data_IF_435338897702
#
_entry.id   IF_435338897702
#
_cell.length_a   1.000
_cell.length_b   1.000
_cell.length_c   1.000
_cell.angle_alpha   90.00
_cell.angle_beta   90.00
_cell.angle_gamma   90.00
#
_symmetry.space_group_name_H-M   'P 1'
#
loop_
_entity.id
_entity.type
_entity.pdbx_description
1 polymer ?
#
# COMPACT_ATOMS: atom_id res chain seq x y z
N UNK A 1 -10.91 8.15 -18.08
CA UNK A 1 -9.68 9.10 -16.82
C UNK A 1 -10.34 8.53 -15.65
N UNK A 2 -11.29 8.23 -14.77
CA UNK A 2 -11.79 7.33 -13.19
C UNK A 2 -10.93 5.87 -13.91
N UNK A 3 -11.40 4.98 -15.01
CA UNK A 3 -10.41 3.75 -14.78
C UNK A 3 -9.28 3.52 -14.79
N UNK A 4 -8.68 4.23 -14.91
CA UNK A 4 -6.84 3.98 -14.54
C UNK A 4 -6.40 3.92 -12.69
N UNK A 5 -6.92 5.01 -12.62
CA UNK A 5 -7.26 5.32 -10.82
C UNK A 5 -7.43 4.22 -10.11
N UNK A 6 -8.95 3.82 -10.80
CA UNK A 6 -9.79 3.44 -10.05
C UNK A 6 -9.29 1.67 -10.48
N UNK A 7 -8.74 1.48 -11.81
CA UNK A 7 -7.99 -0.11 -11.99
C UNK A 7 -6.45 -0.04 -10.44
N UNK A 8 -5.84 1.02 -10.65
CA UNK A 8 -4.91 0.68 -9.48
C UNK A 8 -4.95 0.67 -8.12
N UNK A 9 -6.20 1.41 -7.75
CA UNK A 9 -6.62 1.12 -6.69
C UNK A 9 -7.40 -0.45 -6.35
N UNK A 10 -8.38 -0.82 -6.97
CA UNK A 10 -8.45 -2.04 -6.96
C UNK A 10 -7.70 -3.35 -7.03
N UNK A 11 -6.16 -2.90 -8.09
CA UNK A 11 -5.50 -4.13 -7.80
C UNK A 11 -4.22 -3.72 -7.30
N UNK A 12 -4.37 -2.78 -6.28
CA UNK A 12 -3.44 -2.39 -5.55
C UNK A 12 -2.20 -1.88 -6.42
N UNK A 13 -2.13 -1.71 -7.58
CA UNK A 13 -0.68 -1.05 -8.00
C UNK A 13 -0.49 0.57 -7.54
N UNK A 14 0.82 0.75 -7.59
CA UNK A 14 1.71 1.51 -6.94
C UNK A 14 1.18 2.54 -8.01
N UNK A 15 0.71 3.91 -7.64
CA UNK A 15 0.64 5.16 -7.60
C UNK A 15 0.50 6.29 -6.52
N UNK A 16 1.29 7.63 -7.46
CA UNK A 16 1.39 8.89 -6.62
C UNK A 16 0.51 9.68 -6.48
N UNK A 17 -0.42 10.29 -5.96
CA UNK A 17 -0.80 11.45 -6.27
C UNK A 17 0.12 12.81 -6.24
N UNK A 18 0.44 13.67 -7.09
CA UNK A 18 1.77 14.41 -6.76
C UNK A 18 1.29 15.94 -7.17
N UNK A 19 1.52 16.92 -6.32
CA UNK A 19 0.83 18.20 -6.82
C UNK A 19 1.90 19.23 -6.12
N UNK A 20 1.92 20.48 -6.95
CA UNK A 20 2.80 21.71 -7.03
C UNK A 20 2.61 22.34 -6.05
N UNK A 21 4.10 23.43 -5.13
CA UNK A 21 3.38 24.34 -4.45
C UNK A 21 2.37 25.20 -4.83
N UNK A 22 2.45 25.78 -6.43
CA UNK A 22 1.79 27.26 -6.60
C UNK A 22 0.30 26.40 -6.92
N UNK A 23 -0.55 25.03 -6.78
CA UNK A 23 -1.17 24.82 -6.73
C UNK A 23 -2.36 24.53 -5.04
N UNK A 24 -1.28 24.26 -3.82
CA UNK A 24 -1.51 23.96 -2.75
C UNK A 24 -3.03 24.73 -2.30
N UNK A 25 -3.02 25.82 -2.99
CA UNK A 25 -4.18 26.96 -3.09
C UNK A 25 -5.66 26.33 -2.87
N UNK A 26 -5.68 25.73 -3.80
CA UNK A 26 -6.65 24.60 -4.14
C UNK A 26 -7.31 23.76 -3.31
N UNK A 27 -6.47 23.01 -2.38
CA UNK A 27 -6.67 22.40 -1.94
C UNK A 27 -6.59 22.79 -0.48
N UNK A 28 -6.41 23.88 0.18
CA UNK A 28 -6.31 24.53 1.48
C UNK A 28 -8.13 24.86 1.47
N UNK A 29 -8.68 24.23 2.30
CA UNK A 29 -10.57 25.04 2.71
C UNK A 29 -10.60 26.54 3.00
N UNK A 30 -11.90 27.02 2.75
CA UNK A 30 -11.70 29.12 3.32
C UNK A 30 -11.41 28.83 4.62
N UNK A 31 -12.23 28.03 5.67
CA UNK A 31 -11.36 28.13 7.21
C UNK A 31 -10.76 26.74 7.62
N UNK A 32 -9.43 26.85 7.69
CA UNK A 32 -8.53 25.74 8.59
C UNK A 32 -9.15 25.88 9.78
N UNK A 33 -9.26 24.41 9.68
CA UNK A 33 -10.09 23.87 11.11
C UNK A 33 -8.61 23.98 12.22
N UNK A 34 -9.02 24.18 13.95
CA UNK A 34 -8.01 23.81 14.87
C UNK A 34 -7.29 22.56 14.76
N UNK A 35 -8.18 21.63 14.07
CA UNK A 35 -7.59 20.40 14.02
C UNK A 35 -5.97 20.41 13.24
N UNK A 36 -6.22 21.12 11.84
CA UNK A 36 -5.38 21.02 11.11
C UNK A 36 -4.73 21.97 11.39
N UNK A 37 -4.21 22.34 12.32
CA UNK A 37 -3.53 22.96 12.56
C UNK A 37 -2.82 22.54 13.82
N UNK A 38 -3.22 21.80 14.48
CA UNK A 38 -2.79 20.78 15.36
C UNK A 38 -2.07 20.15 14.96
N UNK A 39 -2.33 19.10 13.70
CA UNK A 39 -1.25 18.04 13.08
C UNK A 39 -0.14 18.79 12.64
N UNK A 40 0.32 19.88 12.72
CA UNK A 40 0.99 20.92 12.42
C UNK A 40 2.46 20.76 13.87
N UNK A 41 2.08 20.24 14.83
CA UNK A 41 2.95 20.15 15.41
C UNK A 41 3.38 18.77 15.81
N UNK A 42 4.93 19.14 15.81
CA UNK A 42 5.98 18.03 15.62
C UNK A 42 5.72 16.93 16.86
N UNK A 43 4.73 16.08 16.50
CA UNK A 43 4.68 14.70 17.35
C UNK A 43 5.91 14.08 16.78
N UNK A 44 7.05 14.01 17.68
CA UNK A 44 8.17 13.22 17.77
C UNK A 44 8.23 12.44 16.48
N UNK A 45 9.25 12.23 15.52
CA UNK A 45 9.15 11.67 14.47
C UNK A 45 9.79 10.59 14.38
N UNK A 46 9.71 9.64 15.13
CA UNK A 46 10.55 8.26 15.73
C UNK A 46 8.70 7.60 16.57
N UNK A 47 8.42 6.82 16.09
CA UNK A 47 7.19 6.35 15.88
C UNK A 47 7.94 5.00 17.26
N UNK A 48 7.48 4.40 18.53
CA UNK A 48 8.15 3.36 18.94
C UNK A 48 7.81 2.12 18.55
N UNK A 49 8.73 1.51 18.05
CA UNK A 49 9.04 0.17 17.62
C UNK A 49 7.73 -0.54 17.90
N UNK A 50 7.26 -1.43 17.08
CA UNK A 50 6.37 -2.64 17.68
C UNK A 50 6.95 -3.40 18.65
N UNK A 51 6.39 -3.54 19.37
CA UNK A 51 7.10 -4.66 20.55
C UNK A 51 5.82 -5.46 21.30
N UNK A 52 5.49 -6.67 21.53
CA UNK A 52 4.76 -7.50 21.81
C UNK A 52 5.61 -8.12 22.69
N UNK A 53 4.67 -7.53 24.24
CA UNK A 53 5.37 -8.88 25.21
C UNK A 53 4.61 -9.66 25.93
N UNK A 54 3.58 -9.26 25.72
CA UNK A 54 2.11 -9.87 26.72
C UNK A 54 0.76 -11.29 26.08
N UNK A 55 1.12 -12.37 26.22
CA UNK A 55 0.21 -13.61 25.71
C UNK A 55 -0.86 -13.29 25.61
N UNK A 56 -1.74 -12.95 24.69
CA UNK A 56 -3.16 -12.36 24.97
C UNK A 56 -3.78 -11.01 24.99
N UNK A 57 -2.80 -10.42 24.58
CA UNK A 57 -3.11 -8.50 24.82
C UNK A 57 -2.95 -8.11 22.75
N UNK A 58 -2.25 -9.35 22.07
CA UNK A 58 -2.23 -8.62 20.69
C UNK A 58 -2.83 -8.43 19.60
N UNK A 59 -4.39 -8.18 19.63
CA UNK A 59 -5.09 -8.01 19.16
C UNK A 59 -5.92 -6.37 19.86
N UNK A 60 -6.15 -6.41 20.54
CA UNK A 60 -6.12 -4.94 21.95
C UNK A 60 -4.68 -3.77 20.88
N UNK A 61 -3.66 -4.53 21.71
CA UNK A 61 -2.39 -3.57 21.10
C UNK A 61 -2.52 -3.41 19.80
N UNK A 62 -2.10 -4.23 18.86
CA UNK A 62 -2.05 -4.22 17.26
C UNK A 62 -3.15 -3.14 16.82
N UNK A 63 -4.44 -3.38 17.10
CA UNK A 63 -5.33 -2.07 16.29
C UNK A 63 -5.38 -0.74 17.15
N UNK A 64 -4.45 -0.87 18.68
CA UNK A 64 -4.60 0.61 18.94
C UNK A 64 -3.26 1.01 18.08
N UNK A 65 -2.21 0.49 17.80
CA UNK A 65 -1.45 0.89 17.04
C UNK A 65 -1.63 1.17 15.74
N UNK A 66 -2.34 0.31 14.91
CA UNK A 66 -2.99 0.70 13.61
C UNK A 66 -3.99 2.04 13.41
N UNK A 67 -4.80 1.47 14.46
CA UNK A 67 -5.91 2.87 14.31
C UNK A 67 -5.19 4.13 15.17
N UNK A 68 -3.80 4.36 15.85
CA UNK A 68 -3.47 5.30 15.99
C UNK A 68 -2.96 5.81 14.09
N UNK A 69 -2.16 4.96 13.57
CA UNK A 69 -1.50 5.49 12.43
C UNK A 69 -2.90 5.88 11.34
N UNK A 70 -3.61 4.89 10.92
CA UNK A 70 -4.99 5.06 10.54
C UNK A 70 -5.36 6.38 10.11
N UNK A 71 -5.89 7.29 11.59
CA UNK A 71 -6.15 8.15 11.37
C UNK A 71 -5.50 9.70 11.10
N UNK A 72 -4.13 9.38 11.08
CA UNK A 72 -3.41 10.86 10.42
C UNK A 72 -3.49 10.86 8.92
N UNK A 73 -3.53 12.17 9.10
CA UNK A 73 -3.78 13.00 7.56
C UNK A 73 -3.06 11.98 6.03
N UNK A 74 -1.57 11.90 6.58
CA UNK A 74 -1.05 11.27 5.88
C UNK A 74 -1.08 9.75 5.33
N UNK A 75 -2.03 9.55 6.30
CA UNK A 75 -2.33 7.82 6.10
C UNK A 75 -3.03 7.35 4.50
N UNK A 76 -3.52 8.42 4.02
CA UNK A 76 -4.36 8.43 2.85
C UNK A 76 -3.42 8.13 2.22
N UNK A 77 -1.90 8.20 1.97
CA UNK A 77 -1.00 7.52 0.98
C UNK A 77 -0.56 6.46 0.87
N UNK A 78 -1.37 5.78 1.65
CA UNK A 78 -1.33 3.72 2.07
C UNK A 78 -1.77 3.35 1.05
N UNK A 79 -3.33 4.08 0.02
CA UNK A 79 -3.67 3.82 -0.59
C UNK A 79 -3.00 3.78 -2.17
N UNK A 80 -2.15 4.74 -1.93
CA UNK A 80 -1.39 4.80 -3.17
C UNK A 80 0.14 3.68 -3.08
N UNK A 81 0.46 3.09 -1.94
CA UNK A 81 1.45 2.67 -2.12
C UNK A 81 1.18 0.93 -2.87
N UNK A 82 0.19 0.87 -3.42
CA UNK A 82 0.24 -0.33 -4.12
C UNK A 82 0.69 -1.51 -2.62
N UNK A 83 0.04 -2.82 -3.60
CA UNK A 83 0.63 -4.20 -2.96
C UNK A 83 -0.29 -4.61 -1.05
N UNK A 84 0.67 -5.00 -0.46
CA UNK A 84 0.20 -5.56 0.74
C UNK A 84 -0.28 -4.29 1.45
N UNK A 85 0.50 -3.33 1.42
CA UNK A 85 0.79 -1.37 2.12
C UNK A 85 -0.99 -0.93 1.29
N UNK A 86 -1.25 -0.76 0.73
CA UNK A 86 -2.31 -0.65 -0.07
C UNK A 86 -4.06 -1.53 0.36
N UNK A 87 -3.35 -2.64 0.85
CA UNK A 87 -4.38 -3.66 1.27
C UNK A 87 -4.55 -3.70 2.42
N UNK A 88 -3.47 -2.99 3.49
CA UNK A 88 -3.86 -2.74 5.02
C UNK A 88 -4.64 -1.50 5.04
N UNK A 89 -4.25 -0.32 4.31
CA UNK A 89 -4.77 0.98 4.48
C UNK A 89 -6.41 1.13 4.04
N UNK A 90 -6.30 -0.03 2.95
CA UNK A 90 -8.66 -0.27 2.90
C UNK A 90 -8.84 -1.41 4.01
N UNK A 91 -8.57 -2.00 4.04
CA UNK A 91 -8.63 -2.89 5.32
C UNK A 91 -8.65 -2.36 6.53
N UNK A 92 -8.14 -1.67 7.17
CA UNK A 92 -8.67 -0.78 8.35
C UNK A 92 -8.78 0.83 8.13
N UNK A 93 -8.56 1.41 6.96
CA UNK A 93 -9.24 2.89 6.81
C UNK A 93 -10.34 2.85 6.24
N UNK A 94 -10.87 1.65 5.69
CA UNK A 94 -12.01 1.88 4.76
C UNK A 94 -12.05 2.61 3.64
N UNK A 95 -13.43 2.70 2.90
CA UNK A 95 -13.93 3.99 1.87
C UNK A 95 -13.07 5.21 2.10
N UNK A 96 -13.34 5.30 3.34
CA UNK A 96 -13.24 6.58 3.30
C UNK A 96 -11.88 7.39 3.58
N UNK A 97 -10.80 6.25 3.76
CA UNK A 97 -9.32 6.41 3.56
C UNK A 97 -9.30 6.77 1.95
N UNK A 98 -10.04 6.17 0.93
CA UNK A 98 -9.79 5.89 -0.24
C UNK A 98 -10.07 7.35 -1.05
N UNK A 99 -11.54 7.92 -0.36
CA UNK A 99 -12.22 9.45 -0.63
C UNK A 99 -11.11 10.03 -0.27
N UNK A 100 -10.23 10.09 1.04
CA UNK A 100 -9.48 11.42 1.64
C UNK A 100 -8.30 11.51 0.68
N UNK A 101 -7.65 10.22 -0.09
CA UNK A 101 -7.14 10.18 -1.04
C UNK A 101 -6.64 10.77 -2.48
N UNK A 102 -8.07 10.00 -2.93
CA UNK A 102 -8.84 10.91 -4.07
C UNK A 102 -9.12 12.40 -4.30
N UNK A 103 -9.01 13.30 -2.68
CA UNK A 103 -9.26 14.22 -2.47
C UNK A 103 -8.06 15.05 -3.08
N UNK A 104 -7.22 14.57 -3.15
CA UNK A 104 -5.74 14.98 -2.97
C UNK A 104 -4.97 14.73 -1.84
N UNK A 105 -3.70 15.59 -1.83
CA UNK A 105 -2.62 15.64 -0.64
C UNK A 105 -3.31 15.90 0.51
N UNK A 106 -2.47 15.17 1.70
CA UNK A 106 -3.31 15.79 2.79
C UNK A 106 -2.46 17.50 3.56
N UNK A 107 -3.04 17.93 4.34
CA UNK A 107 -2.70 19.16 5.34
C UNK A 107 -1.79 19.16 5.53
N UNK A 108 -0.43 17.74 5.82
CA UNK A 108 0.64 17.93 6.27
C UNK A 108 1.26 18.43 4.86
N UNK A 109 1.37 17.93 3.68
CA UNK A 109 1.55 18.16 2.74
C UNK A 109 1.00 20.14 2.05
N UNK A 110 0.03 20.25 1.88
CA UNK A 110 -0.37 21.77 0.93
C UNK A 110 -0.14 22.72 2.51
N UNK A 111 -0.37 22.48 3.88
CA UNK A 111 -0.37 23.40 4.91
C UNK A 111 0.75 23.47 5.46
N UNK A 112 1.31 22.49 5.84
CA UNK A 112 2.68 22.29 6.42
C UNK A 112 3.67 22.02 5.39
N UNK A 113 3.68 21.75 4.53
CA UNK A 113 4.97 21.13 3.21
C UNK A 113 5.43 20.40 4.00
N UNK A 114 4.93 19.25 4.64
CA UNK A 114 5.38 18.14 5.04
C UNK A 114 5.24 17.12 4.04
N UNK A 115 6.16 15.83 3.59
CA UNK A 115 5.79 15.38 2.82
C UNK A 115 7.29 14.71 2.17
N UNK A 116 7.12 13.92 1.03
CA UNK A 116 7.85 13.45 0.23
C UNK A 116 8.15 15.12 -1.02
N UNK A 117 9.15 15.39 -1.18
CA UNK A 117 9.33 16.16 -2.69
C UNK A 117 10.56 15.42 -3.38
N UNK A 118 9.84 15.66 -4.81
CA UNK A 118 10.75 14.64 -5.74
C UNK A 118 12.23 14.83 -6.43
N UNK A 119 12.21 16.10 -5.24
CA UNK A 119 13.89 17.33 -5.98
C UNK A 119 15.01 16.42 -5.95
N UNK A 120 15.18 15.33 -5.29
CA UNK A 120 16.50 14.66 -5.65
C UNK A 120 16.26 13.25 -6.60
N UNK A 121 15.02 13.48 -7.35
CA UNK A 121 14.90 12.16 -8.51
C UNK A 121 15.92 12.89 -9.96
N UNK A 122 16.11 11.92 -10.44
CA UNK A 122 16.80 12.56 -11.83
C UNK A 122 15.93 13.39 -12.58
N UNK A 123 15.03 13.55 -12.72
CA UNK A 123 14.05 14.06 -13.59
C UNK A 123 13.46 15.11 -12.72
N UNK A 124 13.44 16.46 -11.84
CA UNK A 124 12.47 16.68 -10.37
C UNK A 124 11.28 17.61 -10.93
N UNK A 125 10.25 17.63 -10.41
CA UNK A 125 9.03 18.30 -11.30
C UNK A 125 8.93 19.10 -9.80
N UNK A 126 9.44 19.06 -9.13
CA UNK A 126 9.05 19.81 -7.61
C UNK A 126 7.47 19.50 -7.01
N UNK A 127 7.19 17.58 -6.95
CA UNK A 127 5.96 17.74 -6.80
C UNK A 127 5.83 17.00 -5.44
N UNK A 128 5.00 17.45 -4.74
CA UNK A 128 4.63 17.17 -3.18
C UNK A 128 3.43 16.11 -2.91
N UNK A 129 4.19 15.34 -2.10
CA UNK A 129 3.17 14.38 -2.03
C UNK A 129 2.83 13.65 -0.18
N UNK A 130 2.32 13.13 0.14
CA UNK A 130 2.29 12.44 1.05
C UNK A 130 3.52 11.70 1.49
N UNK A 131 3.89 11.54 2.89
CA UNK A 131 4.17 10.51 3.37
C UNK A 131 4.60 9.72 4.19
N UNK A 132 5.01 8.39 3.90
CA UNK A 132 4.78 7.40 5.41
C UNK A 132 6.31 6.85 6.41
N UNK A 133 6.32 7.18 7.04
CA UNK A 133 7.91 6.70 7.46
C UNK A 133 7.68 5.14 7.47
N UNK A 134 9.31 4.52 7.65
CA UNK A 134 9.08 3.10 7.45
C UNK A 134 8.79 2.58 8.53
N UNK A 135 8.57 3.18 10.17
CA UNK A 135 8.05 2.87 11.25
C UNK A 135 6.89 2.58 11.48
N UNK A 136 6.06 3.60 10.58
CA UNK A 136 4.56 3.37 11.11
C UNK A 136 4.05 2.24 9.26
N UNK A 137 5.02 1.89 8.64
CA UNK A 137 4.58 0.19 7.89
C UNK A 137 5.37 -0.49 8.55
N UNK A 138 5.93 -0.20 9.22
CA UNK A 138 5.97 -1.89 10.27
C UNK A 138 5.00 -2.20 11.55
N UNK A 139 4.62 -1.00 11.78
CA UNK A 139 3.45 -1.12 12.64
C UNK A 139 2.16 -1.56 11.75
N UNK A 140 2.07 -0.96 10.56
CA UNK A 140 0.95 -2.08 10.05
C UNK A 140 1.10 -3.17 9.43
N UNK A 141 2.38 -3.97 9.04
CA UNK A 141 2.56 -5.71 9.34
C UNK A 141 2.52 -5.91 10.88
N UNK A 142 2.91 -5.04 11.32
CA UNK A 142 2.84 -5.60 12.77
C UNK A 142 4.65 -6.56 13.14
N UNK A 143 5.77 -5.25 12.27
CA UNK A 143 7.12 -5.80 12.31
C UNK A 143 7.84 -5.89 13.96
N UNK A 144 8.08 -7.00 14.61
CA UNK A 144 8.80 -6.87 15.07
C UNK A 144 10.36 -6.73 14.98
N UNK A 145 10.98 -5.67 15.42
CA UNK A 145 12.30 -5.85 14.64
C UNK A 145 13.35 -6.16 15.51
N UNK A 146 14.61 -7.46 15.40
CA UNK A 146 15.26 -7.42 15.98
C UNK A 146 16.77 -6.83 15.39
N UNK A 147 17.81 -6.71 16.24
CA UNK A 147 19.13 -6.82 16.13
C UNK A 147 19.77 -7.77 15.17
N UNK A 148 18.82 -8.41 14.69
CA UNK A 148 19.37 -9.73 14.34
C UNK A 148 18.62 -10.05 12.63
N UNK A 149 18.86 -11.17 12.11
CA UNK A 149 18.16 -11.03 10.96
C UNK A 149 16.82 -12.10 10.95
N UNK A 150 16.04 -11.83 12.44
CA UNK A 150 15.06 -12.56 12.98
C UNK A 150 14.24 -11.66 13.31
N UNK A 151 13.88 -10.55 12.30
CA UNK A 151 12.65 -9.91 11.88
C UNK A 151 11.53 -10.51 12.00
N UNK A 152 10.01 -10.33 12.92
CA UNK A 152 9.10 -11.06 13.24
C UNK A 152 7.99 -10.09 12.14
N UNK A 153 7.40 -10.53 11.46
CA UNK A 153 5.67 -9.73 11.39
C UNK A 153 5.05 -11.14 11.12
N UNK A 154 3.69 -10.36 11.31
CA UNK A 154 2.03 -10.22 11.14
C UNK A 154 1.44 -11.23 10.18
N UNK A 155 1.58 -9.83 9.36
CA UNK A 155 1.98 -9.82 7.57
C UNK A 155 2.94 -10.00 7.04
N UNK A 156 3.22 -10.88 5.73
CA UNK A 156 4.28 -10.57 5.07
C UNK A 156 4.31 -9.42 4.16
N UNK A 157 5.44 -9.01 4.30
CA UNK A 157 6.33 -7.90 2.89
C UNK A 157 6.02 -8.02 2.00
N UNK A 158 5.80 -7.05 0.71
CA UNK A 158 6.14 -7.11 -0.56
C UNK A 158 7.47 -7.86 -1.02
N UNK A 159 8.42 -7.86 -0.23
CA UNK A 159 9.56 -8.72 -0.41
C UNK A 159 9.70 -10.06 -0.11
N UNK A 160 8.88 -10.05 1.67
CA UNK A 160 8.62 -12.00 1.34
C UNK A 160 8.12 -12.62 0.16
N UNK A 161 6.49 -11.60 -0.32
CA UNK A 161 5.48 -12.45 -1.18
C UNK A 161 6.31 -12.57 -2.29
N UNK A 162 7.10 -11.68 -2.83
CA UNK A 162 8.26 -11.72 -4.44
C UNK A 162 9.10 -12.86 -4.15
N UNK A 163 10.08 -13.08 -2.56
CA UNK A 163 10.76 -14.29 -2.94
C UNK A 163 9.92 -15.50 -2.63
N UNK A 164 9.01 -15.59 -1.82
CA UNK A 164 7.94 -16.99 -1.66
C UNK A 164 6.99 -17.16 -1.85
N UNK A 165 6.48 -16.64 -2.32
CA UNK A 165 4.92 -16.59 -2.82
C UNK A 165 4.56 -16.82 -4.49
N UNK A 166 4.01 -18.24 -4.44
CA UNK A 166 4.20 -18.56 -6.54
C UNK A 166 3.08 -17.77 -7.16
N UNK A 167 1.93 -17.48 -6.05
CA UNK A 167 0.49 -16.96 -7.07
C UNK A 167 0.52 -15.08 -7.03
N UNK A 168 1.49 -15.39 -6.09
CA UNK A 168 1.60 -13.52 -6.35
C UNK A 168 2.48 -13.46 -7.54
N UNK A 169 1.79 -11.72 -8.32
CA UNK A 169 2.15 -11.72 -9.43
C UNK A 169 2.60 -10.55 -9.72
N UNK A 170 2.73 -9.32 -8.22
CA UNK A 170 3.31 -7.99 -8.42
C UNK A 170 1.52 -7.34 -8.05
N UNK A 171 0.28 -7.79 -8.91
CA UNK A 171 -0.85 -7.85 -8.76
C UNK A 171 -1.66 -8.16 -7.69
N UNK A 172 -2.60 -7.08 -6.85
CA UNK A 172 -3.78 -7.28 -6.15
C UNK A 172 -4.63 -8.43 -6.98
N UNK A 173 -4.62 -9.66 -6.41
CA UNK A 173 -6.23 -10.64 -7.01
C UNK A 173 -6.51 -11.20 -5.36
N UNK A 174 -8.13 -12.11 -5.90
CA UNK A 174 -8.49 -12.38 -5.13
C UNK A 174 -7.88 -13.56 -4.06
N UNK A 175 -6.74 -14.19 -4.52
CA UNK A 175 -6.17 -15.34 -4.02
C UNK A 175 -5.01 -14.67 -2.54
N UNK A 176 -4.52 -13.04 -3.15
CA UNK A 176 -4.22 -12.64 -2.04
C UNK A 176 -5.35 -11.94 -0.97
N UNK A 177 -6.59 -11.17 -1.26
CA UNK A 177 -7.44 -11.20 -0.90
C UNK A 177 -7.95 -12.42 0.71
N UNK A 178 -8.10 -13.14 0.10
CA UNK A 178 -8.36 -14.57 0.52
C UNK A 178 -7.06 -14.85 2.16
N UNK A 179 -5.90 -15.01 1.77
CA UNK A 179 -4.77 -15.07 2.59
C UNK A 179 -5.02 -13.87 3.44
N UNK A 180 -4.77 -12.52 3.02
CA UNK A 180 -4.70 -11.43 3.84
C UNK A 180 -6.08 -11.47 4.65
N UNK A 181 -6.92 -12.12 4.01
CA UNK A 181 -8.40 -12.06 5.04
C UNK A 181 -8.36 -13.26 6.54
N UNK A 182 -7.69 -14.01 6.28
CA UNK A 182 -7.31 -15.37 6.94
C UNK A 182 -6.34 -15.25 8.06
N UNK A 183 -5.50 -14.40 7.77
CA UNK A 183 -4.49 -13.83 8.39
C UNK A 183 -4.91 -12.73 9.64
N UNK A 184 -5.87 -12.17 8.74
CA UNK A 184 -6.68 -11.13 9.93
C UNK A 184 -7.24 -11.47 11.05
N UNK A 185 -8.14 -12.45 10.37
CA UNK A 185 -9.04 -13.41 11.22
C UNK A 185 -8.33 -13.87 11.92
N UNK A 186 -6.76 -14.40 12.40
CA UNK A 186 -6.17 -15.43 13.20
C UNK A 186 -5.72 -13.74 14.09
N UNK A 187 -5.32 -12.58 13.80
CA UNK A 187 -4.90 -11.55 14.16
C UNK A 187 -6.21 -10.74 15.52
N UNK A 188 -7.19 -10.96 15.15
CA UNK A 188 -8.64 -10.15 15.15
C UNK A 188 -9.04 -11.81 16.56
N UNK A 189 -8.20 -12.67 16.77
CA UNK A 189 -8.95 -13.84 17.52
C UNK A 189 -7.59 -13.63 18.23
N UNK A 190 -5.88 -13.43 18.22
CA UNK A 190 -5.63 -13.15 19.35
C UNK A 190 -4.61 -14.32 19.03
N UNK A 191 -5.08 -15.22 18.12
CA UNK A 191 -4.12 -16.87 17.46
C UNK A 191 -3.36 -16.86 16.25
N UNK A 192 -3.00 -15.40 16.26
CA UNK A 192 -1.71 -15.18 15.00
C UNK A 192 -0.16 -15.33 15.36
N UNK A 193 0.53 -15.87 15.17
CA UNK A 193 1.83 -15.72 15.28
C UNK A 193 2.70 -15.00 14.25
N UNK A 194 4.16 -14.34 15.22
CA UNK A 194 4.74 -13.72 14.54
C UNK A 194 5.45 -14.51 13.88
N UNK A 195 6.08 -14.38 12.88
CA UNK A 195 6.54 -15.06 11.65
C UNK A 195 7.92 -14.57 10.66
N UNK A 196 8.86 -15.33 10.83
CA UNK A 196 10.32 -14.65 10.31
C UNK A 196 10.20 -15.11 8.79
N UNK A 197 10.94 -14.01 7.80
CA UNK A 197 10.82 -14.70 6.26
C UNK A 197 11.16 -15.87 5.94
N UNK A 198 11.86 -16.74 7.13
CA UNK A 198 12.03 -18.44 6.87
C UNK A 198 10.32 -19.05 7.46
N UNK A 199 9.77 -18.69 8.28
CA UNK A 199 8.23 -18.95 8.60
C UNK A 199 7.45 -18.63 7.74
N UNK A 200 7.57 -17.55 6.99
CA UNK A 200 6.25 -17.20 5.96
C UNK A 200 6.83 -18.23 4.88
N UNK A 201 7.79 -18.36 4.38
CA UNK A 201 8.85 -19.38 3.44
C UNK A 201 7.81 -20.79 3.48
N UNK A 202 7.79 -21.38 4.77
CA UNK A 202 7.23 -22.31 5.54
C UNK A 202 5.88 -22.25 5.01
N UNK A 203 4.79 -21.10 5.72
CA UNK A 203 3.40 -21.13 5.19
C UNK A 203 2.88 -20.83 3.98
N UNK A 204 4.03 -20.50 2.71
CA UNK A 204 3.51 -19.93 1.53
C UNK A 204 3.29 -21.43 1.22
N UNK A 205 4.64 -22.62 1.42
CA UNK A 205 4.89 -24.07 0.62
C UNK A 205 3.63 -24.63 0.89
N UNK A 206 2.83 -24.55 1.87
CA UNK A 206 2.08 -25.16 2.29
C UNK A 206 0.58 -24.53 1.63
N UNK A 207 0.72 -23.23 1.36
CA UNK A 207 -0.62 -23.00 0.30
C UNK A 207 -0.31 -23.10 -1.02
N UNK A 208 1.29 -23.27 -1.57
CA UNK A 208 1.05 -23.78 -2.95
C UNK A 208 1.17 -25.28 -2.95
N UNK A 209 1.25 -25.76 -1.97
CA UNK A 209 0.98 -27.09 -2.42
C UNK A 209 -0.78 -27.71 -2.58
N UNK A 210 -1.68 -26.59 -2.27
CA UNK A 210 -3.32 -26.77 -2.11
C UNK A 210 -3.26 -26.15 -3.64
N UNK A 211 -2.81 -25.25 -4.34
CA UNK A 211 -2.74 -24.75 -5.66
C UNK A 211 -1.71 -25.62 -6.72
N UNK A 212 -2.11 -26.81 -7.30
CA UNK A 212 -1.82 -27.63 -8.20
C UNK A 212 -1.70 -26.78 -9.60
N UNK A 213 -0.89 -25.81 -9.32
CA UNK A 213 -0.99 -24.79 -10.59
C UNK A 213 1.37 -25.09 -10.59
N UNK A 214 1.37 -24.95 -12.53
CA UNK A 214 3.08 -25.23 -12.98
C UNK A 214 3.96 -24.55 -11.45
N UNK A 215 5.02 -25.31 -11.47
CA UNK A 215 6.21 -25.13 -10.77
C UNK A 215 6.46 -23.71 -11.38
N UNK A 216 6.37 -23.48 -12.15
CA UNK A 216 6.88 -21.64 -13.19
C UNK A 216 6.43 -21.10 -11.74
N UNK A 217 7.05 -20.31 -11.25
CA UNK A 217 6.39 -19.38 -9.91
C UNK A 217 5.69 -17.83 -11.06
N UNK A 218 4.83 -17.58 -10.74
CA UNK A 218 3.91 -16.96 -11.64
C UNK A 218 4.78 -15.25 -11.72
N UNK A 219 5.91 -15.11 -10.15
CA UNK A 219 5.92 -14.12 -10.21
C UNK A 219 7.51 -14.29 -10.92
N UNK A 220 7.68 -15.30 -11.52
CA UNK A 220 9.11 -15.13 -12.35
C UNK A 220 8.79 -15.03 -13.92
N UNK A 221 7.25 -15.70 -14.17
CA UNK A 221 7.13 -15.59 -15.67
C UNK A 221 6.43 -14.48 -16.25
N UNK A 222 5.70 -14.03 -15.10
CA UNK A 222 4.55 -12.54 -14.94
C UNK A 222 6.18 -11.57 -15.31
N UNK A 223 6.64 -11.54 -14.20
CA UNK A 223 8.17 -10.49 -14.56
C UNK A 223 8.82 -10.45 -15.68
N UNK A 224 9.41 -11.68 -16.14
CA UNK A 224 9.49 -11.89 -17.50
C UNK A 224 8.74 -11.20 -19.05
N UNK A 225 7.52 -11.41 -18.59
CA UNK A 225 6.32 -11.08 -19.63
C UNK A 225 6.11 -9.57 -19.46
N UNK A 226 6.02 -9.14 -18.10
CA UNK A 226 6.06 -7.72 -17.73
C UNK A 226 7.09 -6.97 -18.21
N UNK A 227 8.97 -7.65 -18.20
CA UNK A 227 9.79 -6.50 -18.35
C UNK A 227 9.70 -6.22 -19.60
N UNK A 228 9.44 -7.53 -20.66
CA UNK A 228 9.09 -7.42 -22.11
C UNK A 228 7.98 -6.47 -22.54
N UNK A 229 7.00 -6.65 -21.86
CA UNK A 229 5.80 -5.75 -21.82
C UNK A 229 6.48 -3.74 -21.48
N UNK A 230 7.12 -4.08 -20.16
CA UNK A 230 7.74 -2.56 -19.48
C UNK A 230 8.74 -2.20 -20.79
N UNK A 231 9.95 -3.30 -21.03
CA UNK A 231 10.61 -2.72 -22.25
C UNK A 231 9.76 -2.20 -23.25
N UNK A 232 8.83 -2.67 -23.82
CA UNK A 232 7.46 -2.41 -24.60
C UNK A 232 6.47 -1.20 -24.22
N UNK A 233 6.58 -1.01 -23.86
CA UNK A 233 5.60 0.08 -22.64
C UNK A 233 6.87 1.55 -22.70
N UNK A 234 8.33 1.16 -22.71
CA UNK A 234 9.10 2.35 -22.10
C UNK A 234 10.07 2.32 -23.71
N UNK A 235 9.49 1.64 -24.68
CA UNK A 235 10.16 1.77 -25.75
C UNK A 235 8.78 2.38 -26.23
N UNK A 236 7.15 2.07 -26.31
CA UNK A 236 6.04 2.85 -27.02
C UNK A 236 5.84 3.87 -26.07
N UNK A 237 5.94 4.56 -24.95
CA UNK A 237 5.38 5.67 -24.15
C UNK A 237 7.02 6.73 -23.78
N UNK A 238 6.96 7.44 -24.52
CA UNK A 238 8.23 8.34 -24.37
C UNK A 238 8.59 8.58 -22.81
N UNK A 239 9.78 8.60 -22.08
CA UNK A 239 10.47 7.87 -21.24
C UNK A 239 9.81 9.43 -19.97
N UNK A 240 9.16 10.31 -20.01
CA UNK A 240 8.44 11.20 -19.72
C UNK A 240 6.71 10.46 -19.59
N UNK A 241 6.45 9.82 -19.48
CA UNK A 241 4.82 8.90 -19.26
C UNK A 241 5.11 9.42 -17.34
N UNK A 242 5.99 9.01 -16.74
CA UNK A 242 6.12 9.07 -15.83
C UNK A 242 5.93 10.86 -14.94
N UNK A 243 5.55 11.16 -13.95
CA UNK A 243 4.84 12.50 -13.99
C UNK A 243 3.96 13.14 -14.59
N UNK A 244 3.54 12.82 -15.88
CA UNK A 244 2.32 12.99 -16.81
C UNK A 244 0.94 13.45 -15.92
N UNK A 245 0.12 13.88 -15.84
CA UNK A 245 -1.41 14.51 -15.42
C UNK A 245 -1.90 12.85 -15.77
N UNK A 246 -2.83 12.58 -15.22
CA UNK A 246 -3.67 11.10 -15.56
C UNK A 246 -4.28 11.53 -16.98
N UNK A 247 -4.74 12.86 -17.40
CA UNK A 247 -5.76 13.26 -18.26
C UNK A 247 -4.82 12.95 -19.69
N UNK A 248 -3.82 12.84 -19.63
CA UNK A 248 -2.58 12.83 -20.52
C UNK A 248 -1.89 11.35 -21.05
N UNK A 249 -2.36 10.51 -20.20
CA UNK A 249 -2.08 9.05 -20.12
C UNK A 249 -3.25 8.13 -21.52
N UNK A 250 -2.68 8.14 -22.14
CA UNK A 250 -3.62 7.20 -23.34
C UNK A 250 -2.81 6.15 -22.90
N UNK A 251 -3.93 5.02 -22.59
CA UNK A 251 -3.81 3.20 -22.08
C UNK A 251 -3.33 3.02 -24.08
N UNK A 252 -2.84 1.91 -24.19
CA UNK A 252 -3.34 1.06 -25.46
C UNK A 252 -4.04 -0.37 -25.60
N UNK A 253 -5.03 -0.42 -24.06
CA UNK A 253 -5.89 -1.31 -24.30
C UNK A 253 -6.85 -0.54 -23.70
N UNK A 254 -8.43 -1.16 -24.35
CA UNK A 254 -9.60 -0.55 -23.59
C UNK A 254 -9.84 -1.24 -22.26
N UNK A 255 -9.87 -1.17 -21.15
CA UNK A 255 -9.88 -1.83 -20.31
C UNK A 255 -11.80 -2.67 -20.56
N UNK A 256 -11.66 -3.44 -20.80
CA UNK A 256 -13.16 -4.12 -20.69
C UNK A 256 -13.07 -4.30 -18.96
N UNK A 257 -14.25 -3.79 -18.28
CA UNK A 257 -14.22 -4.68 -16.83
C UNK A 257 -14.73 -5.86 -16.99
N UNK A 258 -14.39 -6.87 -16.53
CA UNK A 258 -14.78 -7.99 -16.13
C UNK A 258 -16.35 -8.02 -15.66
N UNK A 259 -17.28 -8.50 -16.01
CA UNK A 259 -18.77 -8.80 -15.34
C UNK A 259 -18.30 -9.40 -14.43
N UNK A 260 -18.51 -8.84 -13.01
CA UNK A 260 -18.80 -9.42 -11.80
C UNK A 260 -19.95 -10.08 -11.89
N UNK A 261 -20.60 -11.11 -12.45
CA UNK A 261 -22.06 -11.80 -12.85
C UNK A 261 -22.55 -11.87 -11.49
N UNK A 262 -23.63 -11.19 -11.12
CA UNK A 262 -24.26 -11.19 -9.57
C UNK A 262 -24.96 -13.08 -9.92
N UNK A 263 -24.22 -13.51 -8.74
CA UNK A 263 -24.51 -14.92 -8.51
C UNK A 263 -25.67 -14.12 -7.35
N UNK A 264 -26.61 -14.97 -7.79
CA UNK A 264 -28.09 -14.43 -7.18
C UNK A 264 -28.16 -14.40 -5.67
N UNK A 265 -28.66 -13.43 -5.31
CA UNK A 265 -29.28 -13.61 -4.14
C UNK A 265 -30.68 -14.88 -4.60
N UNK A 266 -30.89 -16.08 -3.66
CA UNK A 266 -31.86 -16.56 -3.57
C UNK A 266 -31.34 -17.82 -2.03
#
# INVERSE_FOLDING_TARGET
MPALLFKAVCHGLPLTIGVKVKDFGKFKPEEVSDIDRLVGKPSSTIEAPFAYTAQGALRAYYMSRVNDIIRRPHARILVGMGGPIAWLGRKWGGMELVTQFMEGPSPDVYLHRRGYIDSDDEHPMFLYTDKMSPQEIDILFGCIRSDSDRDKSLYPSKDILDEGCFFWTGEWDSRMDNMFNDITKEILQGSAKFRTPGMWNDYFRRLNRGHRGSRERLNQVVPAMLTRLHSKIIDGFLVDWNKRRLMDIKLPEEYRPRQVGNRGAL
#
